data_IF_907803889238
#
_entry.id   IF_907803889238
#
_cell.length_a   1.000
_cell.length_b   1.000
_cell.length_c   1.000
_cell.angle_alpha   90.00
_cell.angle_beta   90.00
_cell.angle_gamma   90.00
#
_symmetry.space_group_name_H-M   'P 1'
#
loop_
_entity.id
_entity.type
_entity.pdbx_description
1 polymer ?
#
# COMPACT_ATOMS: atom_id res chain seq x y z
N UNK A 1 6.32 -12.72 -7.60
CA UNK A 1 5.01 -12.75 -6.28
C UNK A 1 5.15 -10.89 -5.97
N UNK A 2 3.94 -10.32 -6.37
CA UNK A 2 3.53 -9.07 -5.88
C UNK A 2 2.20 -9.31 -5.16
N UNK A 3 2.61 -8.68 -3.91
CA UNK A 3 1.51 -8.18 -2.68
C UNK A 3 0.98 -7.18 -3.10
N UNK A 4 -0.47 -6.92 -3.14
CA UNK A 4 -1.29 -5.69 -2.60
C UNK A 4 -1.65 -6.02 -1.53
N UNK A 5 -1.10 -4.84 -0.23
CA UNK A 5 -1.71 -4.78 0.98
C UNK A 5 -3.02 -3.95 1.22
N UNK A 6 -4.24 -4.31 1.08
CA UNK A 6 -5.49 -3.25 1.69
C UNK A 6 -6.10 -3.45 3.26
N UNK A 7 -6.41 -2.59 3.51
CA UNK A 7 -7.23 -2.62 5.06
C UNK A 7 -8.62 -2.25 5.29
N UNK A 8 -9.52 -3.10 5.65
CA UNK A 8 -10.78 -2.43 5.78
C UNK A 8 -11.45 -1.41 7.00
N UNK A 9 -9.81 -1.45 7.86
CA UNK A 9 -9.66 -0.13 8.69
C UNK A 9 -10.91 0.89 8.50
N UNK A 10 -11.74 1.55 9.25
CA UNK A 10 -12.48 2.54 9.31
C UNK A 10 -12.05 3.88 9.17
N UNK A 11 -10.72 3.93 9.55
CA UNK A 11 -10.23 4.88 9.56
C UNK A 11 -9.32 5.12 8.08
N UNK A 12 -9.33 4.07 7.60
CA UNK A 12 -8.31 4.36 5.99
C UNK A 12 -9.80 3.81 4.94
N UNK A 13 -10.87 4.39 4.44
CA UNK A 13 -11.80 4.37 3.60
C UNK A 13 -11.54 4.22 2.22
N UNK A 14 -10.23 5.21 2.25
CA UNK A 14 -9.15 5.02 0.75
C UNK A 14 -8.40 3.70 0.65
N UNK A 15 -8.05 3.10 0.81
CA UNK A 15 -7.45 1.78 1.02
C UNK A 15 -8.56 0.82 0.98
N UNK A 16 -9.63 0.70 1.38
CA UNK A 16 -10.89 -0.23 0.90
C UNK A 16 -11.30 0.03 -0.34
N UNK A 17 -11.66 1.81 -0.64
CA UNK A 17 -12.51 1.74 -2.34
C UNK A 17 -11.01 1.37 -3.15
N UNK A 18 -9.70 1.53 -2.96
CA UNK A 18 -9.18 1.21 -4.26
C UNK A 18 -8.74 -0.40 -4.09
N UNK A 19 -8.95 -1.17 -3.32
CA UNK A 19 -8.81 -2.49 -2.93
C UNK A 19 -10.26 -3.10 -3.78
N UNK A 20 -11.05 -2.20 -3.65
CA UNK A 20 -12.45 -2.66 -4.72
C UNK A 20 -13.00 -2.23 -5.66
N UNK A 21 -12.11 -1.28 -6.05
CA UNK A 21 -11.47 -0.56 -7.52
C UNK A 21 -10.79 -1.82 -8.31
N UNK A 22 -9.73 -2.26 -7.26
CA UNK A 22 -8.63 -3.33 -8.22
C UNK A 22 -9.69 -4.47 -8.37
N UNK A 23 -10.20 -5.19 -7.39
CA UNK A 23 -11.20 -6.16 -7.17
C UNK A 23 -11.93 -6.47 -8.90
N UNK A 24 -12.55 -5.06 -8.86
CA UNK A 24 -13.78 -4.73 -10.15
C UNK A 24 -13.14 -5.10 -11.23
N UNK A 25 -12.17 -4.53 -11.60
CA UNK A 25 -10.94 -4.51 -13.16
C UNK A 25 -10.68 -5.74 -13.38
N UNK A 26 -10.59 -6.87 -12.58
CA UNK A 26 -10.10 -8.05 -13.43
C UNK A 26 -10.83 -9.30 -12.32
N UNK A 27 -10.41 -10.31 -12.94
CA UNK A 27 -10.98 -11.94 -12.59
C UNK A 27 -10.03 -11.91 -11.61
N UNK A 28 -10.59 -12.20 -10.36
CA UNK A 28 -10.06 -12.75 -8.81
C UNK A 28 -10.39 -14.04 -8.54
N UNK A 29 -9.51 -15.11 -7.77
CA UNK A 29 -10.16 -16.15 -7.11
C UNK A 29 -9.91 -15.82 -5.66
N UNK A 30 -10.51 -16.20 -4.55
CA UNK A 30 -10.58 -16.33 -3.04
C UNK A 30 -9.61 -17.49 -2.80
N UNK A 31 -8.25 -16.92 -1.92
CA UNK A 31 -7.31 -18.05 -1.87
C UNK A 31 -8.14 -18.18 -0.75
N UNK A 32 -8.23 -17.46 0.34
CA UNK A 32 -8.96 -17.70 1.59
C UNK A 32 -10.03 -16.47 1.94
N UNK A 33 -11.32 -17.35 2.52
CA UNK A 33 -12.15 -16.09 3.00
C UNK A 33 -11.30 -15.77 4.07
N UNK A 34 -12.40 -14.48 4.00
CA UNK A 34 -12.31 -13.66 5.41
C UNK A 34 -12.53 -14.59 7.18
N UNK A 35 -11.26 -13.93 7.47
CA UNK A 35 -10.70 -14.52 9.41
C UNK A 35 -9.79 -13.28 9.83
N UNK A 36 -9.37 -13.39 10.80
CA UNK A 36 -8.88 -12.69 11.71
C UNK A 36 -7.84 -12.27 10.90
N UNK A 37 -7.12 -12.75 9.85
CA UNK A 37 -6.06 -12.17 9.25
C UNK A 37 -6.25 -11.78 7.89
N UNK A 38 -7.69 -11.61 7.62
CA UNK A 38 -8.27 -11.00 6.33
C UNK A 38 -8.52 -11.59 5.96
N UNK A 39 -8.77 -11.22 4.93
CA UNK A 39 -9.30 -11.72 3.12
C UNK A 39 -7.88 -11.74 2.09
N UNK A 40 -7.86 -13.12 1.47
CA UNK A 40 -7.03 -13.29 0.56
C UNK A 40 -7.21 -13.59 -0.79
N UNK A 41 -7.06 -12.84 -2.21
CA UNK A 41 -7.14 -12.86 -3.30
C UNK A 41 -5.99 -13.13 -4.35
N UNK A 42 -6.15 -13.85 -5.38
CA UNK A 42 -5.45 -14.28 -6.35
C UNK A 42 -5.41 -13.66 -7.79
N UNK A 43 -5.06 -13.12 -8.23
CA UNK A 43 -5.53 -12.85 -9.55
C UNK A 43 -5.83 -13.96 -10.69
N UNK A 44 -6.62 -14.39 -11.26
CA UNK A 44 -7.16 -15.19 -12.24
C UNK A 44 -6.60 -14.63 -13.79
N UNK A 45 -5.77 -13.77 -13.68
CA UNK A 45 -4.53 -13.38 -14.92
C UNK A 45 -3.38 -13.74 -14.69
N UNK A 46 -3.02 -13.07 -13.65
CA UNK A 46 -1.59 -13.47 -13.24
C UNK A 46 -1.51 -14.21 -11.74
N UNK A 47 -1.21 -14.93 -11.92
CA UNK A 47 -0.82 -15.86 -10.46
C UNK A 47 0.37 -15.75 -9.71
N UNK A 48 1.47 -14.34 -10.10
CA UNK A 48 2.09 -14.22 -9.60
C UNK A 48 1.21 -12.97 -8.43
N UNK A 49 0.21 -11.98 -8.99
CA UNK A 49 -0.08 -11.11 -8.20
C UNK A 49 -1.88 -11.48 -6.87
N UNK A 50 -0.90 -10.93 -5.85
CA UNK A 50 -1.81 -11.12 -4.72
C UNK A 50 -2.64 -9.85 -4.33
N UNK A 51 -3.76 -10.15 -3.76
CA UNK A 51 -4.82 -8.76 -3.16
C UNK A 51 -5.14 -9.18 -1.17
N UNK A 52 -4.34 -8.67 -0.50
CA UNK A 52 -4.47 -8.99 1.41
C UNK A 52 -4.96 -8.13 1.65
N UNK A 53 -6.55 -7.99 2.00
CA UNK A 53 -7.45 -7.45 2.76
C UNK A 53 -7.58 -7.34 4.30
N UNK A 54 -6.49 -6.73 4.86
CA UNK A 54 -6.36 -6.78 6.69
C UNK A 54 -7.42 -6.47 7.30
N UNK A 55 -7.85 -6.58 8.73
CA UNK A 55 -8.75 -6.05 9.18
C UNK A 55 -8.45 -4.66 9.95
N UNK A 56 -6.61 -4.83 10.23
CA UNK A 56 -6.25 -3.66 10.67
C UNK A 56 -5.37 -2.59 9.96
N UNK A 57 -5.52 -1.55 10.30
CA UNK A 57 -4.36 -0.52 9.97
C UNK A 57 -2.92 -1.07 9.48
N UNK A 58 -2.53 -0.24 8.62
CA UNK A 58 -1.64 -0.66 7.50
C UNK A 58 -0.06 -0.68 8.62
N UNK A 59 0.09 0.67 8.87
CA UNK A 59 1.42 1.47 9.36
C UNK A 59 1.96 0.35 10.44
N UNK A 60 1.15 -0.14 11.03
CA UNK A 60 1.71 -1.17 12.20
C UNK A 60 1.90 -2.63 11.97
N UNK A 61 1.65 -2.56 10.94
CA UNK A 61 1.32 -4.35 10.61
C UNK A 61 2.58 -4.69 10.03
N UNK A 62 3.38 -4.80 11.09
CA UNK A 62 4.46 -5.61 10.64
C UNK A 62 4.56 -6.77 10.87
N UNK A 63 5.85 -7.22 9.65
CA UNK A 63 6.12 -8.44 9.19
C UNK A 63 5.17 -9.26 8.53
N UNK A 64 4.20 -8.21 7.68
CA UNK A 64 3.02 -8.83 6.66
C UNK A 64 3.88 -9.64 5.55
N UNK A 65 5.17 -9.25 5.00
CA UNK A 65 5.50 -10.27 3.95
C UNK A 65 5.67 -11.38 4.62
N UNK A 66 6.51 -11.96 5.96
CA UNK A 66 6.34 -13.33 6.24
C UNK A 66 5.22 -13.97 6.67
N UNK A 67 3.97 -12.97 7.53
CA UNK A 67 2.75 -13.65 7.44
C UNK A 67 2.35 -14.03 5.97
N UNK A 68 2.21 -13.09 4.95
CA UNK A 68 1.87 -13.80 3.53
C UNK A 68 2.40 -14.60 3.01
N UNK A 69 3.95 -14.97 3.19
CA UNK A 69 4.35 -16.56 3.24
C UNK A 69 3.92 -17.53 3.52
N UNK A 70 4.05 -17.53 4.97
CA UNK A 70 2.96 -18.51 5.94
C UNK A 70 1.96 -18.94 5.22
N UNK A 71 1.33 -18.02 4.73
CA UNK A 71 -0.23 -18.10 4.47
C UNK A 71 -0.55 -18.62 3.22
N UNK A 72 -0.14 -18.30 2.49
CA UNK A 72 0.31 -18.38 0.66
C UNK A 72 1.34 -19.39 0.40
N UNK A 73 1.87 -19.64 1.00
CA UNK A 73 3.13 -20.62 0.98
C UNK A 73 3.89 -19.78 -0.58
N UNK A 74 3.71 -18.70 -0.62
CA UNK A 74 4.87 -17.88 -1.60
C UNK A 74 5.34 -16.74 -1.05
N UNK A 75 6.70 -16.54 -0.86
CA UNK A 75 7.49 -15.21 -0.58
C UNK A 75 7.02 -14.08 -1.83
N UNK A 76 6.78 -13.14 -1.17
CA UNK A 76 6.51 -11.59 -2.45
C UNK A 76 8.12 -11.03 -2.32
N UNK A 77 7.94 -10.81 -3.52
CA UNK A 77 9.71 -10.04 -4.60
C UNK A 77 9.02 -8.55 -4.09
N UNK A 78 8.08 -7.73 -3.70
CA UNK A 78 7.37 -6.63 -4.21
C UNK A 78 6.27 -6.63 -3.18
N UNK A 79 5.99 -5.08 -2.10
CA UNK A 79 4.53 -5.16 -1.41
C UNK A 79 4.36 -3.97 -1.66
N UNK A 80 3.05 -3.33 -2.57
CA UNK A 80 2.34 -2.87 -2.01
C UNK A 80 1.64 -1.94 -1.70
N UNK A 81 1.44 -1.00 -0.60
CA UNK A 81 0.26 -0.80 0.53
C UNK A 81 -0.94 0.62 -0.32
N UNK A 82 -1.47 -0.11 -0.36
CA UNK A 82 -2.90 1.11 -0.67
C UNK A 82 -3.27 1.81 0.25
N UNK A 83 -3.34 2.93 1.06
CA UNK A 83 -3.53 3.79 2.17
C UNK A 83 -4.52 4.95 1.97
N UNK A 84 -4.79 5.63 2.61
CA UNK A 84 -5.14 7.09 2.73
C UNK A 84 -3.62 7.99 2.73
N UNK A 85 -3.70 8.78 2.65
CA UNK A 85 -2.68 9.88 3.04
C UNK A 85 -3.25 10.98 3.45
N UNK A 86 -3.10 11.38 5.23
CA UNK A 86 -3.36 12.21 5.99
C UNK A 86 -2.78 13.46 5.97
N UNK A 87 -2.40 14.63 5.22
CA UNK A 87 -1.82 15.72 5.00
C UNK A 87 -2.36 16.95 5.96
N UNK A 88 -1.53 17.54 6.87
CA UNK A 88 -1.79 18.72 7.36
C UNK A 88 -2.31 19.88 6.72
N UNK A 89 -1.61 19.71 4.94
CA UNK A 89 -2.26 20.75 4.49
C UNK A 89 -3.20 21.07 3.87
N UNK A 90 -4.02 19.98 4.04
CA UNK A 90 -5.79 19.89 3.50
C UNK A 90 -6.06 19.47 1.74
N UNK A 91 -4.88 19.43 1.21
CA UNK A 91 -4.83 19.65 -0.39
C UNK A 91 -4.77 18.03 -0.98
N UNK A 92 -5.84 17.86 -1.57
CA UNK A 92 -5.58 17.04 -2.47
C UNK A 92 -5.08 16.44 -3.08
N UNK A 93 -4.12 14.89 -2.84
CA UNK A 93 -2.81 14.44 -3.28
C UNK A 93 -3.56 13.35 -3.69
N UNK A 94 -2.49 12.64 -4.80
CA UNK A 94 -2.04 11.10 -5.06
C UNK A 94 -0.35 11.08 -4.81
N UNK A 95 -0.15 10.17 -3.87
CA UNK A 95 1.39 10.03 -3.68
C UNK A 95 1.65 8.63 -3.33
N UNK A 96 3.03 8.70 -3.45
CA UNK A 96 3.84 7.01 -3.58
C UNK A 96 4.98 7.99 -2.32
N UNK A 97 5.47 6.83 -1.57
CA UNK A 97 7.17 6.73 -1.18
C UNK A 97 7.08 5.65 -0.17
N UNK A 98 8.54 5.44 -0.01
CA UNK A 98 9.03 4.47 0.54
C UNK A 98 8.47 4.41 1.97
N UNK A 99 8.95 3.03 2.70
CA UNK A 99 8.49 3.25 4.31
C UNK A 99 9.97 3.14 4.57
N UNK A 100 9.89 3.75 6.00
CA UNK A 100 10.78 3.44 7.13
C UNK A 100 10.65 4.78 7.63
N UNK A 101 11.65 4.64 9.21
CA UNK A 101 11.91 5.24 9.91
C UNK A 101 13.52 6.24 10.21
N UNK A 102 13.61 6.73 8.91
CA UNK A 102 15.44 7.42 8.89
C UNK A 102 15.95 8.46 9.64
N UNK A 103 17.18 8.16 10.48
CA UNK A 103 17.26 9.59 11.61
C UNK A 103 16.62 9.58 12.69
N UNK A 104 15.06 8.54 13.15
CA UNK A 104 14.15 8.82 14.44
C UNK A 104 14.85 7.78 15.19
N UNK A 105 14.73 8.61 16.42
CA UNK A 105 15.29 8.06 17.89
C UNK A 105 14.22 6.86 18.13
N UNK A 106 12.89 6.86 17.34
CA UNK A 106 11.51 6.29 18.23
C UNK A 106 10.52 6.19 16.46
N UNK A 107 10.08 5.25 16.50
CA UNK A 107 8.89 4.78 15.90
C UNK A 107 7.67 4.72 15.60
N UNK A 108 7.22 6.45 16.05
CA UNK A 108 5.84 6.23 16.61
C UNK A 108 4.67 6.05 15.81
N UNK A 109 4.94 6.16 14.79
CA UNK A 109 3.81 5.67 13.31
C UNK A 109 4.38 3.82 12.81
N UNK A 110 4.96 3.04 14.00
CA UNK A 110 5.18 1.83 13.58
C UNK A 110 6.81 1.32 13.06
N UNK A 111 6.86 0.09 12.77
CA UNK A 111 8.30 -0.08 12.23
C UNK A 111 8.91 0.27 13.09
N UNK A 112 10.33 0.03 12.70
CA UNK A 112 11.50 -0.21 13.40
C UNK A 112 12.45 1.27 13.43
N UNK A 113 12.87 1.71 14.34
CA UNK A 113 14.15 3.54 14.45
C UNK A 113 14.92 3.08 13.90
N UNK A 114 15.34 3.79 12.99
CA UNK A 114 16.12 3.70 11.98
C UNK A 114 16.82 2.86 10.94
N UNK A 115 15.72 2.39 10.35
CA UNK A 115 15.46 1.28 9.33
C UNK A 115 14.30 1.66 8.50
N UNK A 116 15.17 1.25 7.14
CA UNK A 116 14.13 1.64 5.94
C UNK A 116 14.04 0.33 5.19
N UNK A 117 12.83 -0.28 5.09
CA UNK A 117 13.28 -1.22 3.59
C UNK A 117 13.73 -1.19 2.38
N UNK A 118 13.85 -1.79 1.67
CA UNK A 118 14.26 -1.60 0.15
C UNK A 118 13.30 -0.96 -0.62
N UNK A 119 13.42 0.56 -1.35
CA UNK A 119 12.36 0.66 -1.85
C UNK A 119 11.95 -0.39 -3.16
N UNK A 120 10.46 -0.15 -3.07
CA UNK A 120 9.90 -0.64 -4.26
C UNK A 120 11.11 -0.48 -5.52
N UNK A 121 11.05 -1.30 -6.41
CA UNK A 121 11.64 -0.82 -7.70
C UNK A 121 10.76 -0.61 -8.52
N UNK A 122 9.49 -0.19 -8.29
CA UNK A 122 8.26 0.31 -9.32
C UNK A 122 7.94 1.87 -8.59
N UNK A 123 8.53 2.19 -7.55
CA UNK A 123 8.05 3.69 -7.44
C UNK A 123 8.37 4.31 -8.44
N UNK A 124 9.49 4.66 -8.97
CA UNK A 124 9.84 6.06 -10.15
C UNK A 124 8.71 5.43 -11.41
N UNK A 125 8.46 4.25 -11.87
CA UNK A 125 7.45 4.04 -12.68
C UNK A 125 5.79 3.94 -12.63
N UNK A 126 5.48 3.73 -11.42
CA UNK A 126 4.49 3.83 -10.70
C UNK A 126 4.16 5.33 -10.73
N UNK A 127 4.77 5.91 -10.17
CA UNK A 127 4.73 7.95 -9.95
C UNK A 127 4.89 8.41 -11.50
N UNK A 128 5.32 7.53 -12.50
CA UNK A 128 5.35 8.56 -13.57
C UNK A 128 3.61 8.28 -14.29
N UNK A 129 3.57 7.31 -14.30
CA UNK A 129 2.16 6.46 -14.65
C UNK A 129 0.85 7.13 -13.58
N UNK A 130 1.15 7.80 -12.71
CA UNK A 130 -0.01 8.13 -11.60
C UNK A 130 0.05 9.34 -12.30
N UNK A 131 1.22 10.57 -12.63
CA UNK A 131 1.58 11.28 -12.99
C UNK A 131 0.70 11.83 -14.22
N UNK A 132 0.73 10.70 -15.41
CA UNK A 132 0.23 11.07 -16.76
C UNK A 132 -1.32 10.58 -16.52
N UNK A 133 -1.66 9.79 -15.94
CA UNK A 133 -3.26 9.47 -15.72
C UNK A 133 -4.01 10.40 -15.24
N UNK A 134 -3.22 10.94 -14.45
CA UNK A 134 -3.69 12.47 -13.86
C UNK A 134 -4.08 13.35 -14.67
N UNK A 135 -3.00 13.89 -15.15
CA UNK A 135 -2.92 14.63 -16.61
C UNK A 135 -3.70 15.10 -17.23
N UNK A 136 -4.05 13.62 -17.70
CA UNK A 136 -4.77 13.11 -18.65
C UNK A 136 -6.14 12.80 -18.58
N UNK A 137 -6.61 13.27 -17.41
CA UNK A 137 -8.16 13.55 -16.78
C UNK A 137 -8.26 14.85 -16.27
N UNK A 138 -9.77 15.00 -15.50
CA UNK A 138 -9.86 15.69 -14.52
C UNK A 138 -9.24 15.68 -13.28
N UNK A 139 -8.79 14.91 -13.40
CA UNK A 139 -7.82 14.50 -11.75
C UNK A 139 -7.25 15.79 -11.76
N UNK A 140 -6.64 15.86 -12.76
CA UNK A 140 -5.64 17.28 -12.42
C UNK A 140 -6.26 18.45 -12.15
N UNK A 141 -7.35 18.87 -11.95
CA UNK A 141 -7.64 20.14 -11.65
C UNK A 141 -7.95 19.59 -10.19
N UNK A 142 -7.99 18.81 -9.66
CA UNK A 142 -8.54 18.32 -8.02
C UNK A 142 -7.47 17.75 -7.50
N UNK A 143 -6.27 17.26 -7.81
CA UNK A 143 -4.89 16.23 -7.18
C UNK A 143 -3.75 16.77 -7.58
N UNK A 144 -3.10 17.21 -6.15
CA UNK A 144 -1.99 16.98 -7.29
C UNK A 144 -1.21 15.63 -6.79
N UNK A 145 -0.14 15.46 -7.68
CA UNK A 145 0.45 13.92 -7.54
C UNK A 145 2.38 14.27 -7.52
N UNK A 146 2.02 13.87 -6.05
CA UNK A 146 3.51 14.10 -5.61
C UNK A 146 4.52 12.83 -5.01
N UNK A 147 5.77 12.80 -4.96
CA UNK A 147 6.68 11.59 -4.06
C UNK A 147 6.52 12.88 -2.27
N UNK A 148 6.37 11.82 -1.79
CA UNK A 148 7.24 12.05 -0.39
C UNK A 148 8.27 11.37 0.12
N UNK A 149 8.60 11.80 1.47
CA UNK A 149 9.95 11.38 1.87
C UNK A 149 9.66 9.67 2.71
N UNK A 150 10.90 9.25 2.49
CA UNK A 150 10.93 8.00 3.35
C UNK A 150 10.44 8.09 4.67
N UNK A 151 8.87 7.77 5.43
CA UNK A 151 8.56 7.89 6.43
C UNK A 151 7.68 6.71 7.05
N UNK A 152 7.38 6.35 8.26
CA UNK A 152 6.88 5.91 9.16
C UNK A 152 6.81 3.99 8.69
N UNK A 153 6.07 3.15 9.52
CA UNK A 153 6.03 1.91 9.15
C UNK A 153 5.21 1.40 8.08
N UNK A 154 4.51 0.23 8.38
CA UNK A 154 5.26 -1.02 8.72
C UNK A 154 6.85 -1.36 8.73
N UNK A 155 7.56 -2.17 9.05
CA UNK A 155 9.24 -3.13 8.98
C UNK A 155 8.39 -4.08 8.49
N UNK A 156 9.24 -4.38 7.05
CA UNK A 156 9.50 -5.83 6.68
C UNK A 156 11.02 -5.57 5.68
N UNK A 157 11.41 -6.72 5.22
CA UNK A 157 12.51 -7.08 4.68
C UNK A 157 12.33 -6.64 3.41
N UNK A 158 10.81 -7.18 2.45
CA UNK A 158 10.93 -7.20 1.20
C UNK A 158 10.51 -5.66 0.97
N UNK A 159 11.20 -5.47 -0.88
CA UNK A 159 10.87 -4.23 -1.44
C UNK A 159 9.41 -3.39 -1.27
N UNK A 160 9.29 -2.52 -0.73
CA UNK A 160 7.97 -2.26 -0.71
C UNK A 160 7.59 -0.36 -0.81
N UNK A 161 6.33 0.00 -1.21
CA UNK A 161 5.87 1.33 -1.35
C UNK A 161 4.43 1.62 -0.69
N UNK A 162 4.50 2.28 -0.52
CA UNK A 162 2.90 3.25 0.09
C UNK A 162 2.19 4.07 -1.90
N UNK A 163 0.99 3.45 -1.73
CA UNK A 163 0.62 4.60 -2.65
C UNK A 163 -1.05 5.02 -2.31
N UNK A 164 -1.07 6.58 -1.96
CA UNK A 164 -2.01 7.15 -0.95
C UNK A 164 -3.12 7.51 -1.95
N UNK A 165 -3.92 8.23 -1.20
CA UNK A 165 -4.80 9.25 -1.46
C UNK A 165 -4.90 9.92 -0.37
N UNK A 166 -5.23 11.27 -0.46
CA UNK A 166 -5.37 11.98 0.45
C UNK A 166 -6.57 13.01 0.32
N UNK A 167 -7.11 13.97 0.96
CA UNK A 167 -6.39 14.86 2.05
C UNK A 167 -6.87 15.21 3.21
N UNK A 168 -8.10 14.00 3.68
CA UNK A 168 -8.78 14.68 5.08
C UNK A 168 -8.76 14.06 6.17
N UNK A 169 -8.51 14.90 7.18
CA UNK A 169 -7.94 14.17 8.48
C UNK A 169 -9.70 13.54 9.09
#
# INVERSE_FOLDING_TARGET
NTLVVATTDAHDQASFSMAMALLRRTDWTSVRERDAEGELWQSSKRSNVFLWLLEDGLVRNDHVDRRFQEIAGVRPDDVLFLSRHASASGSPALTVHPIGNPGRANAEAGGIPNRCPPPSPRLASLYRSLYQKTAASSLKDHFEVSLEGTHHGPWLSTPSLFAEIGSIR
#
